data_IF_013083499742
#
_entry.id   IF_013083499742
#
_cell.length_a   1.000
_cell.length_b   1.000
_cell.length_c   1.000
_cell.angle_alpha   90.00
_cell.angle_beta   90.00
_cell.angle_gamma   90.00
#
_symmetry.space_group_name_H-M   'P 1'
#
loop_
_entity.id
_entity.type
_entity.pdbx_description
1 polymer ?
#
# COMPACT_ATOMS: atom_id res chain seq x y z
N UNK A 1 -29.88 1.57 -6.96
CA UNK A 1 -29.39 0.61 -5.74
C UNK A 1 -28.27 2.17 -5.13
N UNK A 2 -29.08 3.42 -3.93
CA UNK A 2 -28.44 4.22 -3.57
C UNK A 2 -27.57 3.69 -2.49
N UNK A 3 -26.60 3.26 -2.55
CA UNK A 3 -25.26 3.13 -1.24
C UNK A 3 -25.13 4.31 -0.67
N UNK A 4 -25.52 4.26 0.81
CA UNK A 4 -25.78 5.29 1.83
C UNK A 4 -24.11 4.96 2.53
N UNK A 5 -23.28 6.20 2.60
CA UNK A 5 -21.75 5.93 3.21
C UNK A 5 -21.64 5.30 4.93
N UNK A 6 -23.01 5.54 5.21
CA UNK A 6 -23.30 5.60 6.36
C UNK A 6 -24.21 3.63 7.02
N UNK A 7 -24.28 2.98 5.41
CA UNK A 7 -24.62 1.24 6.32
C UNK A 7 -23.33 0.64 6.68
N UNK A 8 -23.58 0.04 7.56
CA UNK A 8 -22.38 -0.33 8.16
C UNK A 8 -22.35 -2.00 7.00
N UNK A 9 -21.42 -1.97 6.90
CA UNK A 9 -20.94 -2.92 5.58
C UNK A 9 -21.47 -4.37 6.50
N UNK A 10 -22.59 -5.64 6.39
CA UNK A 10 -22.52 -6.38 7.62
C UNK A 10 -21.33 -7.58 6.90
N UNK A 11 -20.44 -7.51 6.16
CA UNK A 11 -19.64 -8.75 5.68
C UNK A 11 -18.14 -7.81 5.89
N UNK A 12 -18.11 -6.54 6.28
CA UNK A 12 -16.43 -6.13 6.50
C UNK A 12 -16.55 -4.91 7.22
N UNK A 13 -15.00 -5.00 7.96
CA UNK A 13 -15.07 -3.99 9.19
C UNK A 13 -14.96 -2.41 8.78
N UNK A 14 -15.41 -1.61 8.53
CA UNK A 14 -14.95 -0.57 8.05
C UNK A 14 -15.34 -0.18 6.66
N UNK A 15 -15.73 -1.46 5.93
CA UNK A 15 -15.64 -1.48 4.37
C UNK A 15 -14.27 -2.13 3.98
N UNK A 16 -13.68 -2.65 4.88
CA UNK A 16 -12.67 -3.20 4.51
C UNK A 16 -12.62 -4.85 5.03
N UNK A 17 -11.96 -5.27 4.10
CA UNK A 17 -11.68 -6.63 4.25
C UNK A 17 -9.82 -7.36 4.74
N UNK A 18 -10.14 -7.91 5.85
CA UNK A 18 -8.52 -8.33 5.88
C UNK A 18 -8.01 -9.18 5.46
N UNK A 19 -6.82 -9.19 4.62
CA UNK A 19 -6.15 -9.80 3.63
C UNK A 19 -4.96 -10.62 4.21
N UNK A 20 -4.42 -10.62 5.17
CA UNK A 20 -3.81 -11.32 5.56
C UNK A 20 -1.98 -10.58 6.30
N UNK A 21 -1.57 -11.36 6.70
CA UNK A 21 0.03 -10.62 7.39
C UNK A 21 1.42 -11.02 6.05
N UNK A 22 1.91 -9.94 5.51
CA UNK A 22 3.14 -10.02 4.48
C UNK A 22 4.37 -9.82 5.57
N UNK A 23 5.01 -10.52 5.04
CA UNK A 23 6.28 -10.24 5.73
C UNK A 23 6.86 -8.90 5.67
N UNK A 24 6.77 -7.94 4.59
CA UNK A 24 7.29 -6.96 4.69
C UNK A 24 6.34 -5.47 5.20
N UNK A 25 5.11 -6.01 4.98
CA UNK A 25 3.76 -4.89 4.79
C UNK A 25 3.24 -5.45 6.50
N UNK A 26 3.24 -6.23 6.59
CA UNK A 26 2.17 -6.29 8.13
C UNK A 26 1.30 -6.93 7.53
N UNK A 27 0.35 -6.91 8.34
CA UNK A 27 -1.15 -6.81 7.97
C UNK A 27 -1.77 -5.88 7.00
N UNK A 28 -2.53 -6.59 6.02
CA UNK A 28 -2.97 -5.89 5.14
C UNK A 28 -4.31 -5.86 5.10
N UNK A 29 -4.91 -4.81 4.39
CA UNK A 29 -6.32 -5.00 4.21
C UNK A 29 -6.65 -4.43 2.33
N UNK A 30 -7.82 -4.99 1.62
CA UNK A 30 -8.75 -4.53 0.83
C UNK A 30 -9.28 -3.82 0.91
N UNK A 31 -10.20 -3.12 0.44
CA UNK A 31 -11.72 -2.72 0.24
C UNK A 31 -12.21 -3.73 0.04
N UNK A 32 -13.29 -3.80 1.03
CA UNK A 32 -15.10 -4.38 0.57
C UNK A 32 -15.43 -4.69 -0.85
N UNK A 33 -15.09 -5.78 -1.44
CA UNK A 33 -15.65 -6.26 -2.79
C UNK A 33 -17.28 -5.80 -2.74
N UNK A 34 -18.03 -6.24 -1.30
CA UNK A 34 -19.03 -6.33 -1.48
C UNK A 34 -19.68 -4.86 -1.08
N UNK A 35 -19.33 -4.11 -0.28
CA UNK A 35 -19.65 -2.49 -0.33
C UNK A 35 -19.11 -1.41 -0.98
N UNK A 36 -17.86 -1.55 -1.73
CA UNK A 36 -16.81 -0.57 -2.55
C UNK A 36 -16.53 -1.47 -3.89
N UNK A 37 -16.88 -0.76 -4.89
CA UNK A 37 -16.83 -0.80 -6.38
C UNK A 37 -14.92 -1.31 -6.38
N UNK A 38 -14.71 -2.72 -7.03
CA UNK A 38 -13.34 -3.01 -7.40
C UNK A 38 -12.58 -1.77 -7.91
N UNK A 39 -11.57 -1.44 -8.04
CA UNK A 39 -10.52 -0.38 -8.33
C UNK A 39 -10.22 -0.77 -9.92
N UNK A 40 -11.04 -0.13 -10.70
CA UNK A 40 -10.44 -0.09 -12.19
C UNK A 40 -9.10 -0.62 -12.63
N UNK A 41 -8.57 0.03 -12.13
CA UNK A 41 -6.80 0.58 -12.54
C UNK A 41 -6.19 -0.72 -12.02
N UNK A 42 -6.10 -1.44 -10.82
CA UNK A 42 -5.71 -2.24 -10.05
C UNK A 42 -6.75 -3.54 -9.84
N UNK A 43 -7.26 -3.37 -10.83
CA UNK A 43 -8.44 -4.59 -10.49
C UNK A 43 -8.56 -5.61 -9.00
N UNK A 44 -8.37 -4.54 -7.74
CA UNK A 44 -8.57 -4.87 -6.98
C UNK A 44 -7.37 -5.84 -5.88
N UNK A 45 -6.26 -5.43 -6.47
CA UNK A 45 -4.88 -5.91 -6.10
C UNK A 45 -4.41 -5.10 -5.01
N UNK A 46 -4.74 -3.69 -5.07
CA UNK A 46 -3.86 -2.69 -4.47
C UNK A 46 -4.56 -3.49 -2.43
N UNK A 47 -3.05 -3.31 -2.04
CA UNK A 47 -3.31 -3.82 -0.53
C UNK A 47 -2.80 -2.20 0.45
N UNK A 48 -3.36 -2.00 1.63
CA UNK A 48 -3.35 -1.06 2.23
C UNK A 48 -2.91 -1.66 3.94
N UNK A 49 -1.95 -1.63 4.43
CA UNK A 49 -1.04 -1.76 5.33
C UNK A 49 -1.33 -1.66 6.40
N UNK A 50 -2.29 -2.65 7.24
CA UNK A 50 -2.96 -1.78 9.01
C UNK A 50 -2.14 -1.01 9.63
N UNK A 51 -0.81 -1.33 9.85
CA UNK A 51 0.23 -0.80 10.70
C UNK A 51 0.41 0.34 10.25
N UNK A 52 -0.06 1.30 9.32
CA UNK A 52 0.49 2.44 9.13
C UNK A 52 -0.29 3.66 9.67
N UNK A 53 1.04 4.20 10.26
CA UNK A 53 0.46 5.65 10.54
C UNK A 53 0.59 6.90 10.00
N UNK A 54 1.90 6.78 8.96
CA UNK A 54 1.48 8.05 8.05
C UNK A 54 2.70 7.54 6.90
N UNK A 55 2.31 8.41 6.04
CA UNK A 55 3.33 8.15 4.21
C UNK A 55 4.84 8.20 4.21
N UNK A 56 5.45 9.19 4.79
CA UNK A 56 6.45 9.45 4.98
C UNK A 56 7.44 8.04 5.82
N UNK A 57 6.82 7.73 6.87
CA UNK A 57 7.11 6.75 8.17
C UNK A 57 7.37 5.61 7.24
N UNK A 58 6.15 5.26 6.75
CA UNK A 58 6.10 3.87 5.69
C UNK A 58 7.18 3.88 4.60
N UNK A 59 7.41 5.06 3.93
CA UNK A 59 8.13 5.18 2.91
C UNK A 59 9.64 5.02 3.34
N UNK A 60 10.26 5.40 4.33
CA UNK A 60 11.15 5.64 5.39
C UNK A 60 11.39 4.42 4.94
N UNK A 61 10.27 3.17 6.43
CA UNK A 61 10.61 1.97 6.31
C UNK A 61 11.26 1.25 5.52
N UNK A 62 10.07 0.98 4.54
CA UNK A 62 10.84 0.61 2.93
C UNK A 62 12.11 0.90 2.40
N UNK A 63 12.65 2.26 2.53
CA UNK A 63 13.41 2.80 1.81
C UNK A 63 14.90 2.47 2.92
N UNK A 64 14.64 1.67 4.22
CA UNK A 64 15.78 1.33 4.96
C UNK A 64 15.94 -0.14 4.94
N UNK A 65 15.15 -0.54 3.89
CA UNK A 65 15.24 -2.53 3.61
C UNK A 65 15.41 -2.33 1.83
N UNK A 66 15.87 -0.85 1.40
CA UNK A 66 16.36 -1.16 -0.05
C UNK A 66 14.68 -1.12 -1.39
N UNK A 67 13.72 -1.11 -0.94
CA UNK A 67 12.68 -1.04 -1.27
C UNK A 67 11.67 -0.10 -1.31
N UNK A 68 11.01 0.26 -3.05
CA UNK A 68 9.87 1.60 -2.65
C UNK A 68 8.69 0.59 -2.72
N UNK A 69 7.45 0.97 -2.57
CA UNK A 69 6.36 0.58 -2.59
C UNK A 69 5.96 1.35 -3.88
N UNK A 70 4.99 0.93 -5.15
CA UNK A 70 4.17 1.24 -6.14
C UNK A 70 2.62 0.77 -5.54
N UNK A 71 2.31 2.78 -5.78
CA UNK A 71 0.82 2.76 -5.56
C UNK A 71 0.01 2.88 -6.46
N UNK A 72 -0.83 2.14 -6.68
CA UNK A 72 -2.00 2.13 -7.71
C UNK A 72 -2.25 3.55 -7.62
N UNK A 73 -2.62 4.29 -8.91
CA UNK A 73 -2.81 5.61 -9.14
C UNK A 73 -4.57 5.80 -8.86
N UNK A 74 -5.65 4.32 -9.39
CA UNK A 74 -6.87 4.92 -8.73
C UNK A 74 -7.06 4.50 -7.40
N UNK A 75 -6.39 3.94 -6.55
CA UNK A 75 -7.31 3.97 -5.07
C UNK A 75 -6.02 3.99 -4.29
N UNK A 76 -4.63 4.28 -4.82
CA UNK A 76 -3.94 4.33 -3.15
C UNK A 76 -3.07 3.10 -2.77
N UNK A 77 -3.70 1.68 -3.19
CA UNK A 77 -3.25 0.33 -2.59
C UNK A 77 -1.81 0.37 -3.07
N UNK A 78 -0.82 -0.49 -1.93
CA UNK A 78 0.15 -0.77 -2.43
C UNK A 78 0.44 -2.28 -3.87
N UNK A 79 0.27 -1.94 -4.29
CA UNK A 79 0.24 -3.12 -5.77
C UNK A 79 1.47 -3.99 -5.92
N UNK A 80 2.61 -2.93 -5.62
CA UNK A 80 3.93 -3.87 -6.24
C UNK A 80 5.05 -3.23 -4.84
N UNK A 81 5.87 -3.96 -5.02
CA UNK A 81 7.21 -3.31 -4.05
C UNK A 81 8.72 -3.49 -5.23
N UNK A 82 9.40 -2.65 -5.22
CA UNK A 82 10.91 -2.24 -5.96
C UNK A 82 11.95 -2.30 -5.42
N UNK A 83 13.11 -3.54 -5.29
CA UNK A 83 14.45 -2.58 -5.01
C UNK A 83 14.82 -1.14 -5.99
N UNK A 84 14.80 -0.56 -4.29
CA UNK A 84 15.92 0.83 -4.51
C UNK A 84 17.34 0.03 -5.52
N UNK A 85 17.43 -0.20 -7.08
CA UNK A 85 18.76 -0.48 -7.25
C UNK A 85 19.76 0.09 -6.76
N UNK A 86 20.82 -0.27 -5.97
CA UNK A 86 22.35 0.25 -5.49
C UNK A 86 23.00 1.35 -6.12
N UNK A 87 22.34 2.77 -5.49
CA UNK A 87 22.89 3.99 -6.32
C UNK A 87 24.63 3.32 -6.07
N UNK A 88 25.09 3.46 -7.42
CA UNK A 88 26.84 3.61 -7.16
C UNK A 88 27.23 4.57 -6.55
N UNK A 89 27.90 4.25 -5.44
CA UNK A 89 28.42 4.90 -4.18
C UNK A 89 29.48 5.95 -5.51
N UNK A 90 28.71 7.56 -5.20
CA UNK A 90 29.25 8.36 -5.98
C UNK A 90 30.97 8.67 -4.56
N UNK A 91 31.80 8.26 -5.31
CA UNK A 91 33.27 8.29 -4.42
C UNK A 91 33.13 10.14 -4.38
N UNK A 92 33.40 10.45 -3.84
CA UNK A 92 33.56 12.56 -3.78
C UNK A 92 35.01 11.99 -4.14
N UNK A 93 35.14 12.69 -5.31
CA UNK A 93 36.13 13.92 -6.26
C UNK A 93 36.97 14.28 -4.64
N UNK A 94 37.77 14.12 -3.73
CA UNK A 94 38.61 14.92 -3.66
C UNK A 94 40.13 15.02 -4.50
N UNK A 95 40.25 16.40 -3.99
CA UNK A 95 41.63 16.73 -4.51
C UNK A 95 41.14 17.58 -5.73
N UNK A 96 41.22 18.52 -6.19
CA UNK A 96 42.42 19.70 -5.99
C UNK A 96 42.21 21.12 -5.27
#
# INVERSE_FOLDING_TARGET
>A
MSFNLSDSCLWCIEQNTPTGVLDILGPVFRPCPVCLPVCGICEGDGLFPADFTCIPCFLNRLAALGIRPLFCVGCSGVTDLEELGTVPEVTPHGHH
#
